data_IF_328627398390
#
_entry.id   IF_328627398390
#
_cell.length_a   1.000
_cell.length_b   1.000
_cell.length_c   1.000
_cell.angle_alpha   90.00
_cell.angle_beta   90.00
_cell.angle_gamma   90.00
#
_symmetry.space_group_name_H-M   'P 1'
#
loop_
_entity.id
_entity.type
_entity.pdbx_description
1 polymer ?
#
# COMPACT_ATOMS: atom_id res chain seq x y z
N UNK A 1 -3.89 -44.49 38.14
CA UNK A 1 -4.45 -43.57 38.65
C UNK A 1 -3.18 -42.65 38.57
N UNK A 2 -3.34 -42.05 36.99
CA UNK A 2 -1.93 -41.24 36.90
C UNK A 2 -2.35 -40.16 36.29
N UNK A 3 -1.74 -38.62 37.45
CA UNK A 3 -3.06 -37.51 37.05
C UNK A 3 -2.13 -36.97 35.77
N UNK A 4 -3.47 -37.06 34.91
CA UNK A 4 -3.36 -35.89 33.66
C UNK A 4 -3.02 -34.69 34.47
N UNK A 5 -1.53 -34.16 34.44
CA UNK A 5 -1.41 -32.72 34.65
C UNK A 5 -1.76 -31.98 33.51
N UNK A 6 -3.05 -31.12 33.44
CA UNK A 6 -3.28 -30.53 32.47
C UNK A 6 -2.95 -29.41 33.34
N UNK A 7 -2.12 -28.68 32.46
CA UNK A 7 -1.17 -27.10 32.88
C UNK A 7 -1.95 -26.34 32.44
N UNK A 8 -2.83 -25.40 32.67
CA UNK A 8 -3.17 -24.20 32.33
C UNK A 8 -2.67 -23.69 31.21
N UNK A 9 -2.86 -23.30 30.38
CA UNK A 9 -2.19 -22.22 29.56
C UNK A 9 -2.94 -21.11 29.89
N UNK A 10 -3.33 -20.60 30.48
CA UNK A 10 -3.63 -19.26 30.76
C UNK A 10 -2.24 -18.33 31.56
N UNK A 11 -1.31 -18.14 30.55
CA UNK A 11 -0.46 -17.00 30.53
C UNK A 11 -0.25 -15.45 30.25
N UNK A 12 -0.49 -14.94 29.93
CA UNK A 12 -0.39 -13.16 29.12
C UNK A 12 -0.80 -13.34 28.23
N UNK A 13 -1.62 -11.98 28.47
CA UNK A 13 -2.45 -11.36 26.87
C UNK A 13 -1.54 -10.77 26.24
N UNK A 14 -0.48 -11.37 25.31
CA UNK A 14 -0.09 -10.79 24.65
C UNK A 14 -0.78 -10.91 23.69
N UNK A 15 -1.83 -9.90 22.84
CA UNK A 15 -2.17 -9.18 21.70
C UNK A 15 -1.30 -9.89 20.44
N UNK A 16 -1.66 -11.10 20.04
CA UNK A 16 -1.21 -11.42 18.69
C UNK A 16 -1.41 -10.37 17.81
N UNK A 17 -0.32 -9.25 17.83
CA UNK A 17 -0.63 -8.61 16.94
C UNK A 17 0.28 -9.20 15.58
N UNK A 18 -0.81 -9.71 14.95
CA UNK A 18 -0.58 -10.40 13.75
C UNK A 18 -0.93 -9.14 12.40
N UNK A 19 0.45 -8.15 12.72
CA UNK A 19 0.53 -8.07 11.33
C UNK A 19 1.15 -9.02 10.00
N UNK A 20 0.61 -8.94 9.61
CA UNK A 20 0.60 -9.94 8.33
C UNK A 20 0.68 -8.86 7.22
N UNK A 21 0.96 -7.76 7.17
CA UNK A 21 1.48 -6.68 5.99
C UNK A 21 2.64 -6.06 5.47
N UNK A 22 2.62 -6.52 4.42
CA UNK A 22 3.94 -5.73 3.70
C UNK A 22 4.32 -4.25 4.21
N UNK A 23 3.35 -4.17 4.34
CA UNK A 23 3.36 -2.48 4.79
C UNK A 23 3.03 -2.07 6.00
N UNK A 24 3.06 -1.11 6.65
CA UNK A 24 2.49 -0.43 7.44
C UNK A 24 1.67 0.41 7.48
N UNK A 25 0.78 0.18 8.52
CA UNK A 25 -0.79 1.31 8.54
C UNK A 25 -0.71 2.53 7.92
N UNK A 26 0.38 2.76 8.84
CA UNK A 26 1.22 4.57 8.29
C UNK A 26 1.43 4.61 6.45
N UNK A 27 2.07 3.68 6.10
CA UNK A 27 2.26 3.80 4.76
C UNK A 27 1.35 3.43 3.86
N UNK A 28 0.59 2.53 4.37
CA UNK A 28 -1.06 2.50 3.42
C UNK A 28 -1.71 3.62 3.31
N UNK A 29 -1.64 4.84 4.74
CA UNK A 29 -2.46 5.51 4.95
C UNK A 29 -1.88 6.77 3.85
N UNK A 30 -0.50 6.70 3.90
CA UNK A 30 0.47 8.12 2.99
C UNK A 30 -0.17 7.32 1.65
N UNK A 31 0.21 6.20 0.68
CA UNK A 31 -0.44 6.04 -0.32
C UNK A 31 -1.66 6.39 -0.66
N UNK A 32 -2.78 6.19 0.17
CA UNK A 32 -3.81 6.79 -0.05
C UNK A 32 -4.28 8.03 0.09
N UNK A 33 -3.32 8.97 0.72
CA UNK A 33 -3.37 10.36 0.61
C UNK A 33 -2.76 11.01 -0.69
N UNK A 34 -1.65 10.09 -1.41
CA UNK A 34 -0.75 10.29 -2.64
C UNK A 34 -2.13 9.85 -3.71
N UNK A 35 -2.75 8.80 -3.45
CA UNK A 35 -3.86 8.07 -4.51
C UNK A 35 -5.17 9.06 -4.77
N UNK A 36 -5.86 9.76 -3.41
CA UNK A 36 -6.63 10.79 -3.37
C UNK A 36 -6.50 12.30 -3.88
N UNK A 37 -4.87 12.60 -4.08
CA UNK A 37 -4.27 14.10 -4.75
C UNK A 37 -4.41 13.29 -6.08
N UNK A 38 -3.86 12.68 -6.32
CA UNK A 38 -3.62 12.14 -8.07
C UNK A 38 -5.61 12.47 -8.63
N UNK A 39 -5.86 11.66 -7.63
CA UNK A 39 -7.49 11.21 -8.56
C UNK A 39 -8.11 13.12 -8.85
N UNK A 40 -8.23 13.40 -7.62
CA UNK A 40 -8.79 15.16 -7.64
C UNK A 40 -7.74 16.26 -8.77
N UNK A 41 -6.45 15.65 -9.31
CA UNK A 41 -5.90 16.42 -9.93
C UNK A 41 -6.22 16.08 -11.25
N UNK A 42 -6.24 14.81 -11.77
CA UNK A 42 -7.04 14.13 -13.09
C UNK A 42 -8.14 14.42 -13.22
N UNK A 43 -8.90 14.67 -12.10
CA UNK A 43 -11.08 15.31 -11.87
C UNK A 43 -10.48 16.59 -12.63
N UNK A 44 -9.71 17.44 -12.32
CA UNK A 44 -9.05 19.05 -12.27
C UNK A 44 -9.26 18.86 -14.06
N UNK A 45 -7.94 18.08 -14.68
CA UNK A 45 -7.77 18.23 -16.19
C UNK A 45 -8.75 17.47 -16.91
N UNK A 46 -9.66 16.63 -16.56
CA UNK A 46 -10.59 16.41 -17.44
C UNK A 46 -11.31 17.09 -17.68
N UNK A 47 -11.96 17.84 -16.77
CA UNK A 47 -12.75 19.49 -17.00
C UNK A 47 -11.77 20.55 -17.82
N UNK A 48 -11.18 20.40 -18.36
CA UNK A 48 -9.98 21.24 -19.16
C UNK A 48 -10.78 20.64 -20.72
N UNK A 49 -11.10 21.28 -22.21
CA UNK A 49 -10.85 20.77 -23.33
C UNK A 49 -9.79 20.41 -24.04
N UNK A 50 -9.88 18.59 -24.03
CA UNK A 50 -8.75 17.96 -24.46
C UNK A 50 -7.49 17.70 -22.92
N UNK A 51 -8.38 17.77 -22.14
CA UNK A 51 -7.50 17.30 -20.78
C UNK A 51 -6.97 16.04 -20.53
N UNK A 52 -7.38 14.90 -21.20
CA UNK A 52 -7.03 13.49 -21.13
C UNK A 52 -6.22 13.41 -22.59
N UNK A 53 -5.54 14.09 -23.09
CA UNK A 53 -4.42 14.21 -24.18
C UNK A 53 -3.63 14.83 -24.04
N UNK A 54 -3.51 15.48 -22.73
CA UNK A 54 -2.38 15.82 -21.69
C UNK A 54 -1.43 14.65 -21.51
N UNK A 55 0.09 14.97 -21.39
CA UNK A 55 0.86 14.01 -20.83
C UNK A 55 1.01 14.23 -19.39
N UNK A 56 0.29 15.60 -18.74
CA UNK A 56 -0.10 15.03 -17.25
C UNK A 56 -1.26 14.50 -17.12
N UNK A 57 -1.84 14.19 -17.34
CA UNK A 57 -3.17 13.19 -17.37
C UNK A 57 -2.54 11.32 -17.71
N UNK A 58 -2.06 11.76 -18.69
CA UNK A 58 -1.51 10.26 -18.44
C UNK A 58 0.08 9.63 -18.17
N UNK A 59 0.56 10.62 -17.07
CA UNK A 59 1.37 10.64 -15.93
C UNK A 59 0.97 10.50 -14.82
N UNK A 60 -0.44 11.34 -14.36
CA UNK A 60 -1.01 10.54 -13.34
C UNK A 60 -2.29 9.92 -13.16
N UNK A 61 -2.34 8.82 -14.61
CA UNK A 61 -3.21 8.17 -14.61
C UNK A 61 -2.22 6.81 -14.22
N UNK A 62 -1.00 7.09 -14.52
CA UNK A 62 0.24 5.67 -14.20
C UNK A 62 0.34 5.72 -13.02
N UNK A 63 0.30 6.74 -12.25
CA UNK A 63 0.66 7.11 -10.94
C UNK A 63 -0.46 6.46 -10.12
N UNK A 64 -1.70 6.75 -10.19
CA UNK A 64 -2.59 5.89 -9.69
C UNK A 64 -2.70 4.47 -9.67
N UNK A 65 -2.45 3.77 -10.50
CA UNK A 65 -2.20 2.57 -10.99
C UNK A 65 -1.15 1.74 -10.40
N UNK A 66 0.26 2.55 -10.18
CA UNK A 66 1.00 2.44 -9.10
C UNK A 66 0.35 2.17 -8.29
N UNK A 67 0.16 3.20 -7.11
CA UNK A 67 -0.32 3.39 -5.90
C UNK A 67 -1.51 2.17 -5.94
N UNK A 68 -2.22 2.18 -6.30
CA UNK A 68 -3.17 0.91 -6.29
C UNK A 68 -2.67 -0.20 -5.92
N UNK A 69 -2.01 -0.35 -7.15
CA UNK A 69 -0.61 -2.01 -6.68
C UNK A 69 0.01 -1.97 -5.89
N UNK A 70 0.53 -0.71 -5.11
CA UNK A 70 1.33 -0.81 -4.06
C UNK A 70 0.36 -0.75 -2.92
N UNK A 71 -1.00 -0.57 -2.83
CA UNK A 71 -1.81 -0.44 -1.70
C UNK A 71 -2.18 -2.07 -1.46
N UNK A 72 -2.17 -2.62 -3.04
CA UNK A 72 -2.67 -4.30 -2.96
C UNK A 72 -1.95 -5.00 -2.46
N UNK A 73 -0.46 -4.81 -3.06
CA UNK A 73 0.76 -5.62 -2.23
C UNK A 73 1.02 -5.42 -0.70
N UNK A 74 0.54 -4.30 -0.44
CA UNK A 74 0.78 -3.77 1.04
C UNK A 74 0.21 -4.49 2.23
N UNK A 75 -0.81 -4.73 1.46
CA UNK A 75 -2.22 -4.89 2.62
C UNK A 75 -2.70 -7.09 2.45
N UNK A 76 -1.33 -7.45 2.20
CA UNK A 76 -0.76 -8.76 1.65
C UNK A 76 -0.09 -9.22 3.14
N UNK A 77 0.38 -10.53 3.66
CA UNK A 77 1.12 -11.22 4.38
C UNK A 77 2.44 -11.20 3.65
N UNK A 78 3.67 -10.69 4.26
CA UNK A 78 4.54 -10.50 3.80
C UNK A 78 5.64 -11.28 3.11
N UNK A 79 5.53 -11.27 1.70
CA UNK A 79 6.39 -12.70 1.34
C UNK A 79 7.40 -11.58 -0.16
N UNK A 80 8.30 -12.21 -0.07
CA UNK A 80 9.88 -12.26 -0.92
C UNK A 80 9.39 -11.19 -2.43
N UNK A 81 8.45 -12.12 -3.14
CA UNK A 81 8.13 -11.56 -4.14
C UNK A 81 7.57 -9.89 -4.32
N UNK A 82 6.28 -9.85 -3.46
CA UNK A 82 5.94 -8.36 -3.02
C UNK A 82 6.78 -7.72 -2.45
N UNK A 83 7.53 -7.69 -1.83
CA UNK A 83 8.99 -6.67 -1.18
C UNK A 83 9.30 -6.40 -2.06
N UNK A 84 10.01 -7.59 -3.48
CA UNK A 84 10.54 -6.88 -4.81
C UNK A 84 10.08 -6.02 -5.81
N UNK A 85 8.61 -6.74 -5.45
CA UNK A 85 7.86 -5.60 -6.41
C UNK A 85 7.33 -4.21 -6.23
N UNK A 86 7.32 -4.42 -4.79
CA UNK A 86 6.91 -3.12 -3.98
C UNK A 86 8.01 -2.07 -4.49
N UNK A 87 9.43 -2.51 -3.88
CA UNK A 87 10.50 -1.66 -4.16
C UNK A 87 10.95 -1.16 -5.98
N UNK A 88 10.41 -2.34 -6.14
CA UNK A 88 10.58 -2.09 -8.04
C UNK A 88 9.23 -0.85 -8.27
N UNK A 89 8.12 -0.97 -8.03
CA UNK A 89 7.28 0.04 -8.04
C UNK A 89 8.01 1.66 -7.82
N UNK A 90 7.99 1.63 -6.58
CA UNK A 90 8.75 3.10 -5.87
C UNK A 90 9.99 3.16 -6.98
N UNK A 91 10.54 2.96 -7.27
CA UNK A 91 11.48 2.98 -7.90
C UNK A 91 11.18 3.35 -9.34
N UNK A 92 10.93 2.85 -10.38
CA UNK A 92 10.22 2.96 -11.90
C UNK A 92 9.45 4.32 -11.40
N UNK A 93 8.65 4.83 -10.90
CA UNK A 93 8.40 6.22 -10.50
C UNK A 93 8.84 7.00 -9.66
N UNK A 94 9.91 7.33 -10.36
CA UNK A 94 11.06 8.36 -9.83
C UNK A 94 10.64 9.70 -9.17
N UNK A 95 9.32 9.99 -9.20
CA UNK A 95 8.77 10.73 -8.35
C UNK A 95 7.95 10.27 -6.76
N UNK A 96 7.32 9.13 -6.88
CA UNK A 96 7.25 8.51 -5.70
C UNK A 96 8.28 8.54 -5.22
N UNK A 97 9.34 8.46 -5.55
CA UNK A 97 10.59 8.38 -4.80
C UNK A 97 11.48 9.26 -4.00
N UNK A 98 10.70 10.60 -4.54
CA UNK A 98 11.17 11.96 -3.57
C UNK A 98 9.84 11.97 -2.41
N UNK A 99 8.76 11.28 -2.48
CA UNK A 99 7.64 11.59 -1.37
C UNK A 99 7.58 10.48 -0.79
N UNK A 100 8.31 9.80 -0.27
CA UNK A 100 8.38 8.69 0.52
C UNK A 100 9.90 8.64 1.50
#
# INVERSE_FOLDING_TARGET
MDGQFAIPMQAAGVEVVEHENNLSDNAIQILRQLHQHNAQWIEQIERLPNGERTRMWHKLRRQLDVLDELMRLGRRPSNFYDQIRIITLIFVDRELYYLI
#
